data_IF_403089985714
#
_entry.id   IF_403089985714
#
_cell.length_a   1.000
_cell.length_b   1.000
_cell.length_c   1.000
_cell.angle_alpha   90.00
_cell.angle_beta   90.00
_cell.angle_gamma   90.00
#
_symmetry.space_group_name_H-M   'P 1'
#
loop_
_entity.id
_entity.type
_entity.pdbx_description
1 polymer ?
#
# COMPACT_ATOMS: atom_id res chain seq x y z
N UNK A 1 17.71 10.04 9.36
CA UNK A 1 17.31 9.18 8.84
C UNK A 1 15.95 9.38 10.21
N UNK A 2 14.35 9.31 9.53
CA UNK A 2 13.48 9.75 10.26
C UNK A 2 13.47 8.20 11.13
N UNK A 3 12.56 8.10 12.35
CA UNK A 3 12.48 6.79 13.34
C UNK A 3 11.20 6.05 12.77
N UNK A 4 11.10 5.03 12.20
CA UNK A 4 10.09 4.58 12.04
C UNK A 4 8.95 4.70 12.84
N UNK A 5 9.01 4.81 13.94
CA UNK A 5 7.60 5.71 14.75
C UNK A 5 6.70 6.16 14.22
N UNK A 6 7.10 7.19 13.55
CA UNK A 6 6.85 8.45 12.44
C UNK A 6 5.97 7.75 11.37
N UNK A 7 6.40 6.85 11.29
CA UNK A 7 6.05 6.66 9.56
C UNK A 7 4.89 5.94 9.80
N UNK A 8 3.66 5.96 8.72
CA UNK A 8 2.10 4.89 9.02
C UNK A 8 2.31 3.59 8.93
N UNK A 9 1.47 3.29 8.83
CA UNK A 9 1.83 1.62 8.57
C UNK A 9 1.89 1.64 6.98
N UNK A 10 1.08 2.04 6.54
CA UNK A 10 1.44 2.50 4.70
C UNK A 10 1.99 3.59 4.59
N UNK A 11 3.46 3.35 3.85
CA UNK A 11 4.11 4.50 3.52
C UNK A 11 3.71 4.15 1.47
N UNK A 12 3.61 5.53 1.20
CA UNK A 12 4.11 5.60 -0.28
C UNK A 12 5.11 6.48 -0.45
N UNK A 13 6.16 5.32 -0.87
CA UNK A 13 7.65 5.37 -1.31
C UNK A 13 8.59 5.46 -2.81
N UNK A 14 7.05 5.74 -3.57
CA UNK A 14 7.38 6.19 -5.31
C UNK A 14 8.11 7.18 -5.57
N UNK A 15 8.24 8.28 -4.28
CA UNK A 15 9.23 9.47 -5.30
C UNK A 15 10.46 9.28 -4.47
N UNK A 16 10.68 8.12 -3.14
CA UNK A 16 11.77 7.98 -2.47
C UNK A 16 12.41 6.66 -2.26
N UNK A 17 11.86 5.81 -3.25
CA UNK A 17 12.60 4.51 -3.37
C UNK A 17 13.62 4.22 -3.06
N UNK A 18 14.76 5.02 -3.39
CA UNK A 18 16.70 4.97 -3.45
C UNK A 18 16.69 5.09 -2.15
N UNK A 19 15.92 6.13 -1.32
CA UNK A 19 16.19 7.07 -0.12
C UNK A 19 15.69 5.65 1.07
N UNK A 20 14.62 5.35 0.64
CA UNK A 20 14.34 4.83 1.56
C UNK A 20 14.71 3.11 1.93
N UNK A 21 14.88 2.47 0.58
CA UNK A 21 16.10 1.10 0.32
C UNK A 21 17.41 1.52 0.99
N UNK A 22 17.60 2.71 0.82
CA UNK A 22 19.19 2.98 1.28
C UNK A 22 19.43 2.73 3.06
N UNK A 23 18.48 2.83 3.77
CA UNK A 23 17.90 2.69 5.32
C UNK A 23 17.89 1.06 5.50
N UNK A 24 17.36 0.11 4.66
CA UNK A 24 16.84 -0.92 4.90
C UNK A 24 17.92 -1.70 4.48
N UNK A 25 17.75 -2.99 5.72
CA UNK A 25 18.52 -4.07 4.49
C UNK A 25 17.23 -5.17 3.99
N UNK A 26 17.49 -5.97 3.13
CA UNK A 26 16.83 -7.01 2.38
C UNK A 26 16.96 -8.15 3.26
N UNK A 27 15.82 -8.90 3.44
CA UNK A 27 15.99 -10.38 4.37
C UNK A 27 15.65 -11.00 3.40
N UNK A 28 14.58 -10.88 2.54
CA UNK A 28 14.28 -12.13 2.02
C UNK A 28 13.39 -11.12 0.51
N UNK A 29 13.01 -12.13 -0.51
CA UNK A 29 12.29 -11.70 -1.75
C UNK A 29 11.06 -12.95 -2.29
N UNK A 30 9.92 -12.26 -2.59
CA UNK A 30 8.94 -12.80 -3.21
C UNK A 30 8.63 -12.62 -4.44
N UNK A 31 7.61 -13.10 -5.15
CA UNK A 31 6.94 -12.09 -6.27
C UNK A 31 6.43 -10.89 -6.08
N UNK A 32 7.28 -10.39 -6.62
CA UNK A 32 7.16 -8.61 -6.48
C UNK A 32 6.81 -7.92 -5.39
N UNK A 33 7.61 -8.43 -4.42
CA UNK A 33 7.73 -8.31 -3.18
C UNK A 33 9.37 -8.54 -2.16
N UNK A 34 9.44 -7.51 -1.44
CA UNK A 34 10.78 -7.65 -0.63
C UNK A 34 10.37 -7.44 0.71
N UNK A 35 10.80 -8.41 1.05
CA UNK A 35 11.40 -8.00 3.01
C UNK A 35 12.20 -7.37 3.37
N UNK A 36 12.08 -6.32 4.10
CA UNK A 36 13.24 -5.64 4.14
C UNK A 36 13.10 -5.19 5.81
N UNK A 37 14.28 -4.74 6.67
CA UNK A 37 14.27 -4.29 8.17
C UNK A 37 15.07 -3.17 7.98
N UNK A 38 14.76 -2.00 9.40
CA UNK A 38 15.19 -0.84 9.20
C UNK A 38 16.68 -1.09 9.73
N UNK A 39 17.88 -0.57 9.67
CA UNK A 39 18.84 -0.64 10.33
C UNK A 39 18.78 -0.11 11.30
N UNK A 40 18.47 0.82 11.68
CA UNK A 40 18.41 1.42 13.26
C UNK A 40 17.30 1.09 14.13
N UNK A 41 16.29 0.61 14.20
CA UNK A 41 15.32 0.31 14.86
C UNK A 41 14.12 -1.14 14.77
N UNK A 42 15.28 -1.80 13.47
CA UNK A 42 14.80 -3.11 13.19
C UNK A 42 13.41 -3.38 12.93
N UNK A 43 12.67 -2.64 12.53
CA UNK A 43 11.48 -2.48 11.65
C UNK A 43 11.03 -3.58 10.35
N UNK A 44 10.41 -4.43 10.75
CA UNK A 44 9.67 -4.90 9.21
C UNK A 44 9.00 -3.75 8.25
N UNK A 45 9.28 -4.59 7.00
CA UNK A 45 8.18 -3.65 5.99
C UNK A 45 8.36 -4.52 5.12
N UNK A 46 7.49 -5.14 4.96
CA UNK A 46 6.89 -5.69 3.13
C UNK A 46 7.17 -4.61 1.89
N UNK A 47 7.78 -4.74 0.82
CA UNK A 47 7.43 -3.51 -0.06
C UNK A 47 7.59 -3.94 -1.25
N UNK A 48 6.45 -3.27 -2.04
CA UNK A 48 6.08 -3.86 -3.24
C UNK A 48 7.09 -3.31 -4.20
N UNK A 49 7.12 -4.63 -5.49
CA UNK A 49 8.44 -4.20 -6.54
C UNK A 49 7.40 -4.30 -7.50
N UNK A 50 7.37 -3.04 -8.63
CA UNK A 50 6.61 -2.82 -9.88
C UNK A 50 7.77 -2.43 -10.69
N UNK A 51 7.89 -2.46 -11.97
CA UNK A 51 8.68 -2.91 -12.77
C UNK A 51 8.11 -1.56 -13.68
N UNK A 52 6.64 -0.65 -13.15
CA UNK A 52 6.09 -0.15 -14.03
C UNK A 52 5.83 1.07 -12.80
N UNK A 53 4.89 2.15 -13.78
CA UNK A 53 4.75 3.86 -12.82
C UNK A 53 3.67 3.78 -12.16
N UNK A 54 3.44 2.71 -11.54
CA UNK A 54 2.89 2.61 -10.55
C UNK A 54 3.41 3.09 -9.03
N UNK A 55 2.54 3.66 -8.18
CA UNK A 55 2.55 3.43 -6.68
C UNK A 55 3.54 2.53 -6.38
N UNK A 56 4.64 2.54 -5.05
CA UNK A 56 4.65 1.97 -4.52
C UNK A 56 5.02 1.69 -3.15
N UNK A 57 4.48 0.78 -2.42
CA UNK A 57 4.42 0.91 -1.21
C UNK A 57 4.99 0.09 -0.18
N UNK A 58 5.30 0.70 0.64
CA UNK A 58 5.60 -0.13 2.17
C UNK A 58 5.00 -0.39 3.27
N UNK A 59 4.66 -1.64 3.72
CA UNK A 59 3.74 -1.46 4.71
C UNK A 59 4.43 -2.30 5.88
N UNK A 60 4.65 -1.51 7.49
CA UNK A 60 4.90 -2.20 8.20
C UNK A 60 4.50 -3.69 8.95
N UNK A 61 5.27 -4.54 9.13
CA UNK A 61 4.99 -5.51 9.37
C UNK A 61 5.23 -6.19 11.08
N UNK A 62 4.44 -6.99 11.75
CA UNK A 62 4.56 -7.47 13.16
C UNK A 62 5.90 -8.08 12.97
N UNK A 63 5.56 -9.11 11.87
CA UNK A 63 7.00 -10.64 12.34
C UNK A 63 7.32 -10.86 10.81
N UNK A 64 8.52 -11.64 10.72
CA UNK A 64 9.11 -12.20 9.10
C UNK A 64 7.99 -13.48 9.06
N UNK A 65 7.68 -14.16 10.10
CA UNK A 65 6.80 -15.01 10.13
C UNK A 65 5.24 -15.04 8.86
N UNK A 66 4.99 -15.93 7.46
CA UNK A 66 3.78 -15.88 6.63
C UNK A 66 4.17 -14.32 6.46
N UNK A 67 5.72 -13.32 6.17
CA UNK A 67 5.59 -12.23 5.88
C UNK A 67 4.59 -12.20 4.23
N UNK A 68 4.93 -13.19 3.23
CA UNK A 68 4.13 -12.77 2.20
C UNK A 68 2.76 -13.13 2.20
N UNK A 69 2.14 -13.74 2.94
CA UNK A 69 0.50 -13.81 3.35
C UNK A 69 0.02 -12.71 3.92
N UNK A 70 0.94 -11.53 4.35
CA UNK A 70 0.20 -10.56 5.21
C UNK A 70 -0.53 -9.41 4.34
N UNK A 71 -1.81 -9.33 4.18
CA UNK A 71 -2.29 -8.83 3.63
C UNK A 71 -2.44 -7.28 3.46
N UNK A 72 -2.18 -5.90 2.46
CA UNK A 72 -2.44 -4.90 3.39
C UNK A 72 -3.63 -4.18 2.27
N UNK A 73 -4.30 -5.09 1.37
CA UNK A 73 -5.25 -4.70 0.49
C UNK A 73 -6.50 -3.49 0.97
N UNK A 74 -6.56 -3.68 2.74
CA UNK A 74 -7.35 -2.92 3.21
C UNK A 74 -6.89 -1.22 3.30
N UNK A 75 -5.79 -1.63 3.68
CA UNK A 75 -4.25 -0.13 4.15
C UNK A 75 -4.56 0.54 2.63
N UNK A 76 -4.66 -0.25 1.75
CA UNK A 76 -4.47 0.51 0.43
C UNK A 76 -5.80 1.10 -0.16
N UNK A 77 -6.83 0.27 -0.13
CA UNK A 77 -8.34 0.77 -0.19
C UNK A 77 -8.30 1.91 0.82
N UNK A 78 -7.96 1.83 2.01
CA UNK A 78 -7.98 3.60 2.79
C UNK A 78 -7.19 4.31 2.00
N UNK A 79 -6.28 4.18 1.86
CA UNK A 79 -5.75 5.10 1.19
C UNK A 79 -6.18 5.79 -0.23
N UNK A 80 -6.39 4.74 -1.48
CA UNK A 80 -7.13 4.95 -2.45
C UNK A 80 -8.35 6.47 -2.33
N UNK A 81 -9.12 5.71 -1.30
CA UNK A 81 -10.17 6.56 -0.46
C UNK A 81 -9.77 7.99 -0.21
N UNK A 82 -9.04 8.00 0.55
CA UNK A 82 -8.63 9.33 1.27
C UNK A 82 -7.65 10.16 0.28
N UNK A 83 -6.83 9.85 -0.44
CA UNK A 83 -6.07 10.33 -1.54
C UNK A 83 -7.38 10.96 -3.02
N UNK A 84 -8.10 10.24 -2.69
CA UNK A 84 -9.48 10.92 -3.70
C UNK A 84 -10.24 12.25 -3.38
N UNK A 85 -10.29 11.47 -1.93
CA UNK A 85 -11.36 13.02 -1.24
C UNK A 85 -12.33 12.60 -0.40
N UNK A 86 -12.91 11.35 -0.47
CA UNK A 86 -13.47 10.38 0.25
C UNK A 86 -14.43 9.81 -0.38
N UNK A 87 -15.92 9.27 0.18
CA UNK A 87 -16.96 8.47 -0.59
C UNK A 87 -18.18 9.26 -1.19
N UNK A 88 -18.78 9.25 -1.66
CA UNK A 88 -19.97 10.24 -2.18
C UNK A 88 -21.24 9.48 -2.33
N UNK A 89 -22.36 9.90 -2.14
CA UNK A 89 -23.63 9.63 -1.71
C UNK A 89 -24.21 9.14 -2.80
N UNK A 90 -23.61 8.58 -3.86
CA UNK A 90 -24.09 7.81 -4.91
C UNK A 90 -23.23 6.06 -5.44
N UNK A 91 -24.04 5.38 -5.46
CA UNK A 91 -23.51 4.03 -5.49
C UNK A 91 -22.96 3.95 -6.64
N UNK A 92 -21.72 2.72 -6.73
CA UNK A 92 -21.05 2.13 -7.52
C UNK A 92 -21.90 1.73 -8.81
N UNK A 93 -21.48 1.92 -10.00
CA UNK A 93 -22.21 1.53 -10.96
C UNK A 93 -21.97 -0.16 -11.65
N UNK A 94 -21.26 -0.66 -10.92
CA UNK A 94 -21.00 -1.94 -10.80
C UNK A 94 -22.54 -2.99 -10.90
N UNK A 95 -22.86 -3.93 -11.47
CA UNK A 95 -23.89 -4.77 -11.56
C UNK A 95 -23.91 -5.09 -10.35
N UNK A 96 -25.02 -5.30 -9.84
CA UNK A 96 -25.25 -5.62 -8.56
C UNK A 96 -24.99 -4.94 -6.90
N UNK A 97 -23.88 -4.17 -7.14
CA UNK A 97 -22.61 -3.24 -6.12
C UNK A 97 -23.86 -2.59 -4.96
N UNK A 98 -24.01 -2.49 -4.22
CA UNK A 98 -24.39 -1.45 -2.85
C UNK A 98 -23.38 -0.34 -2.89
N UNK A 99 -22.26 -0.91 -2.89
CA UNK A 99 -21.50 0.19 -2.17
C UNK A 99 -21.17 1.95 -2.49
N UNK A 100 -20.91 2.98 -2.00
CA UNK A 100 -20.62 3.50 -2.22
C UNK A 100 -19.47 4.49 -4.00
N UNK A 101 -19.67 5.00 -3.95
CA UNK A 101 -18.60 5.41 -5.04
C UNK A 101 -17.68 6.61 -4.80
N UNK A 102 -16.10 6.21 -4.78
CA UNK A 102 -14.89 7.16 -4.92
C UNK A 102 -15.58 8.22 -4.75
N UNK A 103 -14.90 9.37 -4.06
CA UNK A 103 -15.42 10.58 -5.23
C UNK A 103 -14.64 10.96 -6.40
N UNK A 104 -14.54 11.38 -7.54
CA UNK A 104 -14.06 11.11 -8.67
C UNK A 104 -14.18 10.13 -9.39
N UNK A 105 -14.99 9.13 -9.45
CA UNK A 105 -14.89 8.04 -9.46
C UNK A 105 -16.51 7.37 -9.65
N UNK A 106 -16.83 6.05 -10.57
CA UNK A 106 -18.18 5.65 -10.84
C UNK A 106 -18.29 4.79 -10.06
N UNK A 107 -16.93 3.96 -9.89
CA UNK A 107 -16.73 2.92 -8.88
C UNK A 107 -16.57 2.69 -7.61
N UNK A 108 -16.95 1.74 -6.67
CA UNK A 108 -16.48 1.87 -5.05
C UNK A 108 -14.76 1.89 -5.07
N UNK A 109 -14.25 1.50 -3.81
CA UNK A 109 -13.12 1.20 -3.68
C UNK A 109 -12.87 -0.24 -4.44
N UNK A 110 -13.91 -0.78 -3.86
CA UNK A 110 -13.43 -2.73 -4.37
C UNK A 110 -13.08 -2.76 -5.87
N UNK A 111 -13.87 -2.24 -6.54
CA UNK A 111 -13.98 -2.23 -7.78
C UNK A 111 -12.90 -1.49 -8.59
N UNK A 112 -12.39 -0.49 -7.80
CA UNK A 112 -11.21 0.40 -7.92
C UNK A 112 -9.99 -0.15 -8.11
N UNK A 113 -9.70 -0.74 -6.75
CA UNK A 113 -8.53 -1.67 -6.28
C UNK A 113 -8.50 -3.07 -7.11
N UNK A 114 -9.90 -3.73 -7.83
CA UNK A 114 -9.70 -5.10 -8.36
C UNK A 114 -9.01 -4.69 -9.67
N UNK A 115 -9.52 -3.47 -10.48
CA UNK A 115 -9.05 -2.86 -11.84
C UNK A 115 -7.80 -2.71 -11.90
N UNK A 116 -7.12 -2.52 -10.63
CA UNK A 116 -5.65 -2.36 -10.60
C UNK A 116 -4.87 -1.27 -10.35
N UNK A 117 -5.80 -0.08 -9.43
CA UNK A 117 -5.29 1.15 -9.24
C UNK A 117 -5.39 0.90 -7.72
N UNK A 118 -4.15 1.55 -7.51
CA UNK A 118 -3.29 1.73 -5.85
C UNK A 118 -3.04 3.21 -5.14
N UNK A 119 -3.90 4.17 -6.06
CA UNK A 119 -3.84 5.20 -5.47
C UNK A 119 -5.36 5.96 -5.68
#
# INVERSE_FOLDING_TARGET
>A
MRNCKEHPELIDISNDYSAFNHSLDQLDAGDWVLLMQCKLCKQLYKVDVWDKLQTIYAVKIPSKENWKAFKSEHLIKERIIKNRGGLTQSYCVWANCNEKQVKGSALCVNHIYSSGARA
#
